data_IF_348330047543
#
_entry.id   IF_348330047543
#
_cell.length_a   1.000
_cell.length_b   1.000
_cell.length_c   1.000
_cell.angle_alpha   90.00
_cell.angle_beta   90.00
_cell.angle_gamma   90.00
#
_symmetry.space_group_name_H-M   'P 1'
#
loop_
_entity.id
_entity.type
_entity.pdbx_description
1 polymer ?
#
# COMPACT_ATOMS: atom_id res chain seq x y z
N UNK A 1 -49.32 -29.35 3.78
CA UNK A 1 -48.70 -28.99 4.81
C UNK A 1 -47.17 -28.41 4.33
N UNK A 2 -46.67 -27.50 4.06
CA UNK A 2 -45.47 -27.01 4.17
C UNK A 2 -44.91 -26.60 5.12
N UNK A 3 -43.92 -27.37 5.74
CA UNK A 3 -43.37 -27.63 6.93
C UNK A 3 -42.31 -25.99 6.82
N UNK A 4 -42.25 -25.08 7.90
CA UNK A 4 -41.53 -24.52 8.07
C UNK A 4 -40.56 -24.58 8.40
N UNK A 5 -39.15 -24.96 7.39
CA UNK A 5 -38.04 -25.54 7.40
C UNK A 5 -37.45 -24.42 7.65
N UNK A 6 -36.25 -24.31 9.04
CA UNK A 6 -35.22 -23.65 9.16
C UNK A 6 -34.28 -22.96 8.13
N UNK A 7 -34.27 -21.85 8.23
CA UNK A 7 -33.33 -21.19 7.26
C UNK A 7 -31.98 -20.02 7.87
N UNK A 8 -30.87 -20.34 7.07
CA UNK A 8 -29.90 -19.15 7.52
C UNK A 8 -30.12 -17.82 6.40
N UNK A 9 -30.18 -16.44 7.14
CA UNK A 9 -29.86 -15.06 6.77
C UNK A 9 -27.98 -14.72 6.81
N UNK A 10 -27.67 -15.64 5.51
CA UNK A 10 -26.43 -14.96 5.17
C UNK A 10 -26.03 -14.17 4.09
N UNK A 11 -25.60 -13.31 4.31
CA UNK A 11 -25.27 -11.92 3.19
C UNK A 11 -26.31 -11.31 2.46
N UNK A 12 -27.71 -11.93 3.17
CA UNK A 12 -28.61 -11.21 2.31
C UNK A 12 -29.75 -12.16 2.21
N UNK A 13 -29.24 -13.21 1.44
CA UNK A 13 -29.85 -14.65 1.25
C UNK A 13 -30.17 -15.37 2.28
N UNK A 14 -31.53 -16.59 1.57
CA UNK A 14 -31.77 -17.16 2.85
C UNK A 14 -30.98 -18.63 2.24
N UNK A 15 -30.38 -18.89 3.14
CA UNK A 15 -29.86 -20.55 3.16
C UNK A 15 -30.19 -21.98 3.64
N UNK A 16 -30.22 -22.85 2.84
CA UNK A 16 -30.56 -24.40 3.37
C UNK A 16 -29.99 -24.48 4.50
N UNK A 17 -30.11 -24.73 5.77
CA UNK A 17 -28.89 -24.94 7.11
C UNK A 17 -28.18 -25.71 6.44
N UNK A 18 -28.21 -26.98 5.58
CA UNK A 18 -27.37 -28.44 5.48
C UNK A 18 -26.66 -28.17 4.04
N UNK A 19 -26.74 -27.11 3.22
CA UNK A 19 -25.92 -26.82 2.27
C UNK A 19 -25.33 -25.11 2.41
N UNK A 20 -25.40 -24.86 3.41
CA UNK A 20 -24.59 -23.72 4.04
C UNK A 20 -22.84 -24.26 4.48
N UNK A 21 -22.34 -24.67 3.62
CA UNK A 21 -20.59 -25.36 3.81
C UNK A 21 -19.87 -24.55 2.87
N UNK A 22 -18.56 -24.95 3.50
CA UNK A 22 -17.22 -24.41 2.85
C UNK A 22 -17.20 -24.56 0.76
N UNK A 23 -16.93 -23.57 -0.12
CA UNK A 23 -17.23 -24.12 -1.24
C UNK A 23 -15.87 -23.94 -1.89
N UNK A 24 -14.82 -24.44 -1.06
CA UNK A 24 -13.41 -24.98 -1.34
C UNK A 24 -13.70 -26.71 -1.78
N UNK A 25 -13.00 -27.24 -2.66
CA UNK A 25 -13.28 -28.50 -3.53
C UNK A 25 -12.54 -29.54 -1.87
N UNK A 26 -14.12 -30.25 -1.62
CA UNK A 26 -13.25 -31.53 -1.10
C UNK A 26 -13.22 -30.77 0.53
N UNK A 27 -13.67 -29.39 0.88
CA UNK A 27 -13.91 -29.38 2.77
C UNK A 27 -15.23 -29.37 3.34
N UNK A 28 -16.05 -29.46 2.99
CA UNK A 28 -17.61 -29.94 2.88
C UNK A 28 -17.81 -29.39 4.50
N UNK A 29 -16.83 -28.75 5.39
CA UNK A 29 -17.14 -27.70 6.83
C UNK A 29 -18.36 -26.61 6.55
N UNK A 30 -19.28 -26.98 7.65
CA UNK A 30 -20.53 -26.50 7.73
C UNK A 30 -20.23 -25.44 8.27
N UNK A 31 -20.77 -24.33 7.55
CA UNK A 31 -20.23 -22.53 7.94
C UNK A 31 -21.17 -21.70 8.93
N UNK A 32 -21.94 -23.02 9.58
CA UNK A 32 -22.90 -21.85 10.91
C UNK A 32 -21.78 -22.33 11.89
N UNK A 33 -20.92 -23.27 12.48
CA UNK A 33 -20.46 -23.56 13.06
C UNK A 33 -18.84 -23.07 13.51
N UNK A 34 -18.62 -22.01 12.31
CA UNK A 34 -17.18 -21.54 12.73
C UNK A 34 -17.19 -20.35 11.74
N UNK A 35 -16.42 -19.64 12.00
CA UNK A 35 -16.06 -18.17 11.17
C UNK A 35 -15.94 -18.65 9.44
N UNK A 36 -17.04 -17.77 8.82
CA UNK A 36 -16.66 -18.04 7.10
C UNK A 36 -16.18 -16.05 6.64
N UNK A 37 -15.57 -16.61 5.41
CA UNK A 37 -15.14 -15.33 4.30
C UNK A 37 -15.67 -15.56 3.33
N UNK A 38 -16.43 -14.60 2.62
CA UNK A 38 -17.20 -14.50 1.21
C UNK A 38 -16.18 -13.74 0.75
N UNK A 39 -16.13 -14.33 -0.71
CA UNK A 39 -14.83 -13.86 -1.80
C UNK A 39 -15.47 -14.32 -3.22
N UNK A 40 -15.78 -13.22 -3.69
CA UNK A 40 -16.56 -13.43 -5.28
C UNK A 40 -17.87 -14.15 -5.02
N UNK A 41 -19.08 -13.86 -3.80
CA UNK A 41 -20.16 -14.67 -3.73
C UNK A 41 -20.35 -15.78 -3.26
N UNK A 42 -19.40 -16.58 -3.09
CA UNK A 42 -18.79 -17.53 -2.39
C UNK A 42 -18.48 -17.74 -0.93
N UNK A 43 -18.88 -18.49 -0.40
CA UNK A 43 -18.17 -18.49 1.20
C UNK A 43 -17.01 -19.86 1.29
N UNK A 44 -16.21 -19.49 1.86
CA UNK A 44 -15.12 -20.36 2.41
C UNK A 44 -15.02 -20.27 3.79
N UNK A 45 -14.64 -21.17 4.42
CA UNK A 45 -14.32 -21.67 5.85
C UNK A 45 -12.69 -20.96 5.84
N UNK A 46 -12.52 -20.24 7.10
CA UNK A 46 -11.55 -19.02 7.33
C UNK A 46 -10.10 -19.92 6.87
N UNK A 47 -9.94 -21.33 7.45
CA UNK A 47 -8.44 -21.97 6.71
C UNK A 47 -8.54 -22.03 5.43
N UNK A 48 -9.58 -22.74 4.76
CA UNK A 48 -9.59 -23.13 3.16
C UNK A 48 -9.20 -21.09 2.54
N UNK A 49 -9.92 -20.46 3.14
CA UNK A 49 -9.78 -18.88 2.68
C UNK A 49 -8.10 -18.78 2.31
N UNK A 50 -7.35 -18.63 4.04
CA UNK A 50 -6.37 -18.49 3.99
C UNK A 50 -5.21 -19.17 2.99
N UNK A 51 -5.32 -20.69 3.17
CA UNK A 51 -4.76 -21.15 2.60
C UNK A 51 -4.74 -21.41 0.92
N UNK A 52 -5.49 -21.09 0.55
CA UNK A 52 -6.62 -21.24 -1.40
C UNK A 52 -6.66 -20.50 -2.07
N UNK A 53 -7.44 -19.54 -1.05
CA UNK A 53 -7.97 -18.22 -1.79
C UNK A 53 -7.45 -16.73 -1.80
N UNK A 54 -7.12 -16.24 -0.08
CA UNK A 54 -6.53 -15.33 0.05
C UNK A 54 -5.31 -14.78 -1.11
N UNK A 55 -5.53 -13.50 -1.30
CA UNK A 55 -4.00 -13.04 -1.68
C UNK A 55 -3.22 -13.06 -1.21
N UNK A 56 -1.78 -13.26 -2.04
CA UNK A 56 -0.21 -13.17 -1.20
C UNK A 56 0.49 -11.77 -0.70
N UNK A 57 0.73 -11.12 0.17
CA UNK A 57 1.29 -9.80 -0.25
C UNK A 57 2.90 -9.94 -0.99
N UNK A 58 3.45 -9.40 -1.60
CA UNK A 58 4.16 -8.97 -2.83
C UNK A 58 5.32 -9.24 -1.97
N UNK A 59 5.62 -8.57 -0.64
CA UNK A 59 7.33 -8.47 0.02
C UNK A 59 6.84 -9.82 0.78
N UNK A 60 5.91 -10.10 2.01
CA UNK A 60 6.22 -11.51 2.62
C UNK A 60 6.04 -12.77 1.94
N UNK A 61 5.39 -12.57 1.01
CA UNK A 61 4.71 -14.26 0.53
C UNK A 61 3.52 -14.71 1.09
N UNK A 62 3.36 -13.80 2.70
CA UNK A 62 2.28 -14.75 3.19
C UNK A 62 0.62 -14.36 2.93
N UNK A 63 -0.50 -14.56 3.31
CA UNK A 63 -1.74 -14.59 2.43
C UNK A 63 -2.23 -13.40 3.70
N UNK A 64 -2.62 -12.63 2.93
CA UNK A 64 -3.54 -10.99 3.54
C UNK A 64 -5.09 -11.28 3.95
N UNK A 65 -5.59 -11.49 5.26
CA UNK A 65 -6.41 -12.21 5.54
C UNK A 65 -7.58 -11.11 6.12
N UNK A 66 -7.06 -9.81 6.53
CA UNK A 66 -7.60 -8.27 6.95
C UNK A 66 -7.25 -7.71 5.60
N UNK A 67 -6.77 -6.24 6.17
CA UNK A 67 -6.85 -5.53 4.79
C UNK A 67 -5.67 -5.29 4.03
N UNK A 68 -5.85 -5.08 2.79
CA UNK A 68 -4.83 -5.10 1.73
C UNK A 68 -4.74 -3.91 0.63
N UNK A 69 -3.59 -3.56 0.63
CA UNK A 69 -3.52 -2.11 -0.14
C UNK A 69 -2.78 -3.21 -1.74
N UNK A 70 -3.81 -1.87 -2.50
CA UNK A 70 -3.51 -2.37 -3.93
C UNK A 70 -2.54 -1.40 -4.19
N UNK A 71 -1.52 -1.42 -4.63
CA UNK A 71 -0.56 -0.70 -5.11
C UNK A 71 0.52 -0.93 -6.27
N UNK A 72 0.87 -0.57 -7.01
CA UNK A 72 2.38 -0.96 -7.91
C UNK A 72 1.47 -2.40 -8.60
N UNK A 73 0.35 -2.64 -9.35
CA UNK A 73 -0.12 -3.66 -9.54
C UNK A 73 -0.04 -4.94 -8.77
N UNK A 74 0.26 -4.56 -7.47
CA UNK A 74 0.27 -5.79 -6.39
C UNK A 74 -0.39 -5.79 -5.06
N UNK A 75 -0.57 -6.57 -4.62
CA UNK A 75 -1.43 -6.48 -3.12
C UNK A 75 -0.55 -6.42 -1.97
N UNK A 76 -0.67 -5.96 -1.02
CA UNK A 76 0.38 -5.64 0.00
C UNK A 76 -0.61 -5.85 1.46
N UNK A 77 0.23 -6.19 2.38
CA UNK A 77 -0.32 -5.91 3.76
C UNK A 77 0.17 -4.32 4.08
N UNK A 78 -0.58 -3.56 5.07
CA UNK A 78 -0.12 -2.36 5.20
C UNK A 78 1.49 -1.48 5.81
N UNK A 79 1.34 -2.88 6.71
CA UNK A 79 2.91 -3.02 7.07
C UNK A 79 3.90 -3.55 6.75
N UNK A 80 3.50 -4.09 5.59
CA UNK A 80 4.69 -4.62 4.48
C UNK A 80 4.94 -3.46 3.46
N UNK A 81 3.65 -2.52 2.53
CA UNK A 81 3.79 -1.36 1.88
C UNK A 81 4.44 -0.24 2.84
N UNK A 82 5.80 -0.01 2.92
CA UNK A 82 6.79 0.75 3.14
C UNK A 82 8.01 1.40 2.35
N UNK A 83 8.19 2.66 2.84
CA UNK A 83 9.22 3.19 1.98
C UNK A 83 10.08 2.66 2.06
N UNK A 84 10.96 2.26 1.07
CA UNK A 84 12.07 1.86 0.77
C UNK A 84 13.23 2.52 1.70
N UNK A 85 13.54 3.85 1.97
CA UNK A 85 14.37 4.20 2.45
C UNK A 85 14.20 3.86 4.67
N UNK A 86 13.26 4.58 4.61
CA UNK A 86 13.11 4.58 6.10
C UNK A 86 12.32 3.26 6.78
N UNK A 87 11.36 2.33 5.82
CA UNK A 87 10.98 1.44 6.03
C UNK A 87 9.39 1.58 6.83
N UNK A 88 9.16 2.97 6.76
CA UNK A 88 7.54 3.10 7.58
C UNK A 88 6.60 3.40 6.67
N UNK A 89 5.76 2.37 7.17
CA UNK A 89 4.26 2.67 6.20
C UNK A 89 3.67 3.70 6.14
N UNK A 90 3.00 3.57 4.45
CA UNK A 90 2.71 4.48 3.99
C UNK A 90 1.00 5.35 4.55
N UNK A 91 0.18 4.22 4.95
CA UNK A 91 -1.22 4.57 5.66
C UNK A 91 -1.64 5.12 4.33
N UNK A 92 -2.34 6.29 4.29
CA UNK A 92 -3.26 6.84 3.63
C UNK A 92 -2.17 7.88 2.70
N UNK A 93 -1.08 7.68 3.14
CA UNK A 93 -0.44 8.92 2.16
C UNK A 93 0.30 8.68 1.11
N UNK A 94 0.25 9.77 0.19
CA UNK A 94 1.20 9.37 -0.87
C UNK A 94 2.34 8.56 -0.99
N UNK A 95 2.80 8.22 -2.51
CA UNK A 95 4.61 7.44 -1.76
C UNK A 95 4.56 7.78 -3.79
N UNK A 96 5.68 8.02 -3.87
CA UNK A 96 6.78 8.45 -4.85
C UNK A 96 7.66 7.31 -5.42
N UNK A 97 7.66 7.01 -6.60
CA UNK A 97 8.42 5.58 -7.32
C UNK A 97 9.47 5.91 -8.02
N UNK A 98 10.66 5.99 -7.58
CA UNK A 98 11.99 5.69 -8.14
C UNK A 98 12.65 4.29 -8.55
N UNK A 99 12.76 4.05 -9.30
CA UNK A 99 13.62 2.90 -9.95
C UNK A 99 12.37 1.40 -9.58
N UNK A 100 11.42 2.16 -9.78
CA UNK A 100 10.32 1.20 -9.09
C UNK A 100 10.19 0.23 -7.75
N UNK A 101 10.80 0.93 -6.37
CA UNK A 101 10.83 0.91 -5.45
C UNK A 101 9.83 2.27 -4.97
N UNK A 102 8.99 2.67 -3.82
CA UNK A 102 8.44 3.07 -3.20
C UNK A 102 9.16 4.17 -2.53
N UNK A 103 8.94 5.07 -2.54
CA UNK A 103 9.68 6.09 -1.31
C UNK A 103 8.60 7.16 -0.73
N UNK A 104 8.30 7.73 0.50
CA UNK A 104 7.58 8.59 1.13
C UNK A 104 8.31 9.76 0.52
N UNK A 105 7.69 11.02 0.66
CA UNK A 105 7.80 12.32 0.07
C UNK A 105 9.14 12.66 0.90
N UNK A 106 9.23 12.86 2.10
CA UNK A 106 10.41 13.19 2.64
C UNK A 106 11.56 12.28 1.96
N UNK A 107 11.40 11.40 2.46
CA UNK A 107 12.78 10.19 1.54
C UNK A 107 13.34 10.51 0.02
N UNK A 108 12.07 10.63 -0.21
CA UNK A 108 12.07 10.92 -1.90
C UNK A 108 12.63 12.37 -2.53
N UNK A 109 12.30 13.41 -1.57
CA UNK A 109 12.95 14.76 -1.80
C UNK A 109 14.39 14.57 -0.87
N UNK A 110 14.76 14.18 -0.08
CA UNK A 110 15.71 13.74 0.38
C UNK A 110 16.85 13.12 -0.54
N UNK A 111 16.41 12.49 -1.53
CA UNK A 111 17.09 11.20 -2.17
C UNK A 111 17.48 12.03 -3.78
N UNK A 112 16.74 12.34 -3.80
CA UNK A 112 16.09 12.52 -5.30
C UNK A 112 16.31 13.73 -6.26
N UNK A 113 15.81 14.74 -5.54
CA UNK A 113 15.77 16.06 -5.64
C UNK A 113 17.38 17.12 -5.91
N UNK A 114 17.15 17.73 -6.16
CA UNK A 114 18.65 18.16 -6.41
C UNK A 114 18.23 19.51 -5.56
N UNK A 115 18.99 19.56 -4.35
CA UNK A 115 18.86 20.87 -3.66
C UNK A 115 19.49 21.93 -3.45
N UNK A 116 19.56 23.30 -3.66
CA UNK A 116 20.14 24.28 -3.22
C UNK A 116 20.88 24.48 -2.19
N UNK A 117 22.40 24.78 -2.35
CA UNK A 117 23.02 24.68 -1.20
C UNK A 117 23.19 25.69 -0.50
N UNK A 118 22.50 26.37 -0.83
CA UNK A 118 22.25 27.59 0.44
C UNK A 118 21.42 27.83 1.32
N UNK A 119 20.11 27.11 1.02
CA UNK A 119 18.91 27.53 1.30
C UNK A 119 18.68 26.06 2.11
N UNK A 120 18.67 25.43 1.18
CA UNK A 120 18.65 23.54 1.76
C UNK A 120 17.21 22.73 0.71
N UNK A 121 16.66 24.29 0.51
CA UNK A 121 15.23 23.62 0.17
C UNK A 121 15.49 22.51 -1.84
N UNK A 122 14.79 21.59 -1.82
CA UNK A 122 14.45 21.73 -3.10
C UNK A 122 14.89 22.73 -4.39
N UNK A 123 15.29 21.88 -5.60
CA UNK A 123 14.89 23.10 -6.46
C UNK A 123 14.22 22.56 -7.35
N UNK A 124 12.58 23.13 -7.75
CA UNK A 124 11.76 22.39 -8.34
C UNK A 124 11.74 22.52 -9.75
N UNK A 125 10.85 21.66 -10.56
CA UNK A 125 10.10 21.96 -12.25
C UNK A 125 9.80 23.51 -12.19
N UNK A 126 10.65 24.70 -12.80
CA UNK A 126 10.26 25.53 -13.24
C UNK A 126 11.46 26.81 -12.21
N UNK A 127 11.62 26.29 -11.02
CA UNK A 127 12.99 27.18 -10.69
C UNK A 127 14.07 27.71 -11.44
N UNK A 128 14.54 29.15 -11.34
CA UNK A 128 15.80 29.83 -11.72
C UNK A 128 16.84 29.18 -11.15
N UNK A 129 18.03 28.90 -11.79
CA UNK A 129 18.57 28.04 -10.67
C UNK A 129 20.12 28.19 -11.61
N UNK A 130 21.25 28.10 -11.34
CA UNK A 130 22.26 27.65 -11.41
C UNK A 130 23.58 26.84 -10.71
N UNK A 131 24.46 26.26 -11.27
CA UNK A 131 25.15 25.64 -11.12
C UNK A 131 26.52 26.02 -11.12
N UNK A 132 27.79 26.15 -9.28
CA UNK A 132 28.68 26.52 -9.15
C UNK A 132 29.47 25.87 -8.29
N UNK A 133 30.66 25.59 -9.19
CA UNK A 133 31.66 24.46 -8.47
C UNK A 133 30.97 22.76 -8.48
N UNK A 134 30.35 22.28 -8.98
CA UNK A 134 29.74 21.21 -9.00
C UNK A 134 28.51 21.26 -8.01
N UNK A 135 27.86 22.66 -7.17
CA UNK A 135 26.87 23.15 -6.52
C UNK A 135 25.72 23.32 -7.17
N UNK A 136 24.76 22.95 -6.68
CA UNK A 136 23.25 24.08 -6.93
C UNK A 136 22.86 24.78 -6.18
N UNK A 137 22.38 25.80 -6.84
CA UNK A 137 21.87 27.18 -6.28
C UNK A 137 20.64 28.05 -6.55
N UNK A 138 19.35 27.62 -6.56
CA UNK A 138 18.18 28.90 -6.75
C UNK A 138 19.44 30.29 -7.12
N UNK A 139 18.65 30.51 -8.37
CA UNK A 139 19.66 31.95 -8.63
C UNK A 139 19.76 33.09 -8.01
N UNK A 140 18.63 33.27 -7.15
CA UNK A 140 18.48 34.08 -5.99
C UNK A 140 19.26 33.79 -4.33
N UNK A 141 19.01 32.61 -4.75
CA UNK A 141 20.72 32.26 -3.89
C UNK A 141 21.80 31.92 -3.98
N UNK A 142 22.43 32.37 -5.02
CA UNK A 142 23.98 32.40 -5.56
C UNK A 142 24.14 33.98 -5.36
N UNK A 143 24.61 34.20 -4.76
CA UNK A 143 24.81 35.26 -4.04
C UNK A 143 26.77 35.55 -4.25
N UNK A 144 27.01 36.33 -4.89
CA UNK A 144 28.45 36.85 -5.04
C UNK A 144 29.21 37.27 -3.97
N UNK A 145 29.79 36.63 -2.98
CA UNK A 145 30.86 36.78 -2.05
C UNK A 145 31.83 37.38 -2.23
N UNK A 146 31.71 38.40 -3.46
CA UNK A 146 32.99 39.08 -3.67
C UNK A 146 32.31 40.42 -2.69
N UNK A 147 32.88 40.61 -1.87
CA UNK A 147 32.90 41.98 -0.61
C UNK A 147 32.73 42.64 -1.47
N UNK A 148 32.19 43.66 -1.55
CA UNK A 148 32.19 45.27 -1.79
C UNK A 148 33.12 45.66 -0.99
N UNK A 149 34.33 45.51 -0.87
CA UNK A 149 35.52 46.02 -0.06
C UNK A 149 36.02 47.02 -1.36
N UNK A 150 35.46 47.93 -1.46
CA UNK A 150 36.41 49.30 -2.18
C UNK A 150 37.06 49.48 -1.32
N UNK A 151 38.75 49.10 -2.11
CA UNK A 151 39.90 50.05 -1.53
C UNK A 151 40.20 50.60 -2.52
#
# INVERSE_FOLDING_TARGET
MFSEGAFVLATGLAWCPDHFVCAYRGCGRRLLECGFVEENGSKYCEGCFEAHIAPRCSKCSKPIISDCVNAMQKKWHPTCFTCAHCFKPFGNAAFYLENGLPYCEQDWNMLFTTKCVSCKYPIEAGDRWVEALGNAYHSNCFNCTVSHRCL
#
